data_IF_310537918727
#
_entry.id   IF_310537918727
#
_cell.length_a   1.000
_cell.length_b   1.000
_cell.length_c   1.000
_cell.angle_alpha   90.00
_cell.angle_beta   90.00
_cell.angle_gamma   90.00
#
_symmetry.space_group_name_H-M   'P 1'
#
loop_
_entity.id
_entity.type
_entity.pdbx_description
1 polymer ?
#
# COMPACT_ATOMS: atom_id res chain seq x y z
N UNK A 1 31.31 44.17 55.16
CA UNK A 1 30.93 45.73 55.45
C UNK A 1 30.51 46.30 54.14
N UNK A 2 29.65 47.34 53.74
CA UNK A 2 29.24 48.75 53.50
C UNK A 2 29.46 48.25 52.10
N UNK A 3 28.77 48.97 51.00
CA UNK A 3 27.70 50.10 51.00
C UNK A 3 26.72 49.69 49.71
N UNK A 4 25.45 49.62 49.73
CA UNK A 4 24.59 50.29 48.39
C UNK A 4 24.80 51.05 47.22
N UNK A 5 23.68 51.02 46.41
CA UNK A 5 22.21 51.16 46.14
C UNK A 5 22.12 51.08 44.69
N UNK A 6 20.87 50.70 44.20
CA UNK A 6 20.09 51.19 43.14
C UNK A 6 19.48 50.47 42.19
N UNK A 7 18.02 50.30 42.35
CA UNK A 7 16.66 51.65 42.07
C UNK A 7 15.49 51.26 42.25
N UNK A 8 14.77 52.35 42.68
CA UNK A 8 13.06 52.23 42.87
C UNK A 8 12.59 51.27 41.96
N UNK A 9 11.13 51.14 43.41
CA UNK A 9 9.60 51.09 42.97
C UNK A 9 9.31 52.31 42.24
N UNK A 10 8.08 51.98 41.41
CA UNK A 10 6.96 52.54 41.28
C UNK A 10 5.77 51.49 40.44
N UNK A 11 4.86 51.48 41.15
CA UNK A 11 3.19 50.64 41.30
C UNK A 11 2.40 51.53 40.59
N UNK A 12 1.56 51.55 39.90
CA UNK A 12 0.05 52.00 40.08
C UNK A 12 -1.18 50.93 38.94
N UNK A 13 -1.54 50.13 39.08
CA UNK A 13 -3.14 50.40 39.56
C UNK A 13 -3.91 50.72 38.39
N UNK A 14 -4.96 50.29 37.66
CA UNK A 14 -5.90 51.24 37.04
C UNK A 14 -6.54 49.99 36.47
N UNK A 15 -7.42 49.04 36.87
CA UNK A 15 -8.80 48.38 36.00
C UNK A 15 -9.99 49.28 35.85
N UNK A 16 -10.18 49.56 35.15
CA UNK A 16 -11.56 50.35 34.20
C UNK A 16 -12.40 48.95 34.36
N UNK A 17 -13.30 48.56 35.29
CA UNK A 17 -14.53 47.86 35.13
C UNK A 17 -15.55 49.25 34.35
N UNK A 18 -16.00 48.81 33.04
CA UNK A 18 -17.76 49.72 32.79
C UNK A 18 -18.82 48.64 32.77
N UNK A 19 -19.55 48.82 33.72
CA UNK A 19 -20.76 48.61 33.46
C UNK A 19 -21.68 49.00 33.85
N UNK A 20 -23.25 48.95 32.89
CA UNK A 20 -24.61 49.48 32.91
C UNK A 20 -24.76 48.79 31.62
N UNK A 21 -26.05 49.20 31.82
CA UNK A 21 -27.26 48.55 33.21
C UNK A 21 -28.74 48.16 32.09
N UNK A 22 -29.83 47.40 32.61
CA UNK A 22 -31.14 46.77 31.87
C UNK A 22 -31.91 48.23 31.87
N UNK A 23 -33.09 47.78 31.21
CA UNK A 23 -34.23 48.27 31.27
C UNK A 23 -35.09 47.16 31.13
N UNK A 24 -36.00 47.44 31.85
CA UNK A 24 -37.27 47.03 32.27
C UNK A 24 -38.34 46.78 31.85
N UNK A 25 -39.28 45.83 30.85
CA UNK A 25 -40.17 45.20 29.92
C UNK A 25 -40.97 44.58 31.14
N UNK A 26 -42.79 44.61 30.69
CA UNK A 26 -43.63 44.30 31.56
C UNK A 26 -44.00 42.60 31.71
N UNK A 27 -44.92 42.30 32.60
CA UNK A 27 -45.01 40.44 33.34
C UNK A 27 -46.03 40.26 31.73
N UNK A 28 -45.45 39.13 30.80
CA UNK A 28 -46.71 38.48 30.08
C UNK A 28 -47.26 37.47 30.53
N UNK A 29 -48.48 37.25 30.87
CA UNK A 29 -49.33 36.38 31.43
C UNK A 29 -49.04 34.88 30.38
N UNK A 30 -49.10 33.91 31.40
CA UNK A 30 -50.03 32.49 30.93
C UNK A 30 -51.36 32.22 30.87
N UNK A 31 -51.90 31.39 30.33
CA UNK A 31 -51.65 30.62 29.79
C UNK A 31 -52.22 30.40 28.22
N UNK A 32 -51.93 29.31 27.13
CA UNK A 32 -52.96 28.21 26.89
C UNK A 32 -51.68 27.38 25.47
N UNK A 33 -52.29 26.11 25.90
CA UNK A 33 -51.70 24.81 24.93
C UNK A 33 -52.92 25.13 23.56
N UNK A 34 -52.28 25.16 22.36
CA UNK A 34 -52.67 24.80 21.26
C UNK A 34 -52.16 23.75 20.75
N UNK A 35 -51.83 22.52 20.14
CA UNK A 35 -50.93 21.84 19.48
C UNK A 35 -51.04 22.48 18.05
N UNK A 36 -49.54 22.91 17.51
CA UNK A 36 -49.44 22.65 16.00
C UNK A 36 -48.71 21.67 15.87
N UNK A 37 -48.81 20.51 15.22
CA UNK A 37 -48.14 19.74 14.52
C UNK A 37 -46.74 19.84 13.88
N UNK A 38 -45.83 19.83 15.02
CA UNK A 38 -44.49 19.51 14.63
C UNK A 38 -44.06 18.66 13.29
N UNK A 39 -44.04 19.03 12.03
CA UNK A 39 -43.69 18.43 10.67
C UNK A 39 -42.61 17.44 11.42
N UNK A 40 -42.62 16.62 11.97
CA UNK A 40 -41.01 15.89 12.10
C UNK A 40 -40.17 15.65 10.99
N UNK A 41 -39.39 16.07 10.52
CA UNK A 41 -37.89 16.26 10.26
C UNK A 41 -37.77 14.76 10.18
N UNK A 42 -38.28 13.56 10.01
CA UNK A 42 -37.52 12.85 9.90
C UNK A 42 -36.03 12.71 9.74
N UNK A 43 -34.99 12.84 10.57
CA UNK A 43 -33.80 12.31 10.12
C UNK A 43 -33.81 11.01 9.65
N UNK A 44 -33.29 11.33 8.06
CA UNK A 44 -33.14 9.89 6.83
C UNK A 44 -32.15 9.30 7.52
N UNK A 45 -31.31 8.24 8.32
CA UNK A 45 -30.86 7.50 8.64
C UNK A 45 -29.91 7.51 7.72
N UNK A 46 -28.54 7.58 7.67
CA UNK A 46 -27.65 8.19 6.23
C UNK A 46 -27.86 6.57 5.56
N UNK A 47 -27.78 7.19 4.46
CA UNK A 47 -27.80 5.51 3.52
C UNK A 47 -26.68 4.99 3.48
N UNK A 48 -27.07 3.26 3.48
CA UNK A 48 -26.37 2.06 3.51
C UNK A 48 -25.24 2.05 2.58
N UNK A 49 -23.96 1.81 3.10
CA UNK A 49 -22.81 2.40 2.14
C UNK A 49 -22.79 1.44 0.38
N UNK A 50 -22.22 1.87 0.03
CA UNK A 50 -22.42 1.22 -1.22
C UNK A 50 -21.40 0.06 -1.24
N UNK A 51 -21.52 -1.20 -2.09
CA UNK A 51 -20.60 -2.34 -2.31
C UNK A 51 -20.89 -3.19 -3.58
N UNK A 52 -19.46 -3.33 -3.73
CA UNK A 52 -19.33 -3.78 -4.84
C UNK A 52 -19.98 -5.80 -4.61
N UNK A 53 -19.90 -6.14 -5.74
CA UNK A 53 -19.71 -7.89 -5.77
C UNK A 53 -18.19 -7.93 -5.28
N UNK A 54 -17.83 -9.27 -5.27
CA UNK A 54 -16.46 -9.99 -5.06
C UNK A 54 -16.01 -9.63 -6.11
N UNK A 55 -14.82 -9.82 -6.09
CA UNK A 55 -13.52 -9.44 -6.69
C UNK A 55 -12.93 -10.84 -7.10
N UNK A 56 -12.46 -10.13 -8.53
CA UNK A 56 -12.25 -11.72 -9.29
C UNK A 56 -10.82 -12.11 -8.69
N UNK A 57 -10.04 -13.24 -8.91
CA UNK A 57 -9.26 -14.28 -8.29
C UNK A 57 -8.12 -13.43 -8.59
N UNK A 58 -7.77 -13.03 -9.77
CA UNK A 58 -6.15 -12.12 -10.27
C UNK A 58 -6.56 -11.17 -9.61
N UNK A 59 -7.19 -10.19 -8.85
CA UNK A 59 -7.14 -9.07 -8.63
C UNK A 59 -6.29 -8.08 -7.77
N UNK A 60 -6.02 -7.18 -8.02
CA UNK A 60 -4.69 -6.04 -7.56
C UNK A 60 -4.71 -5.14 -7.23
N UNK A 61 -4.00 -4.27 -6.81
CA UNK A 61 -4.45 -2.99 -6.33
C UNK A 61 -2.96 -2.25 -6.94
N UNK A 62 -3.38 -1.07 -7.28
CA UNK A 62 -2.25 0.28 -8.11
C UNK A 62 -2.69 1.66 -7.90
N UNK A 63 -2.03 2.41 -7.71
CA UNK A 63 -2.25 3.43 -7.35
C UNK A 63 -3.73 4.42 -6.97
N UNK A 64 -4.01 3.46 -6.09
CA UNK A 64 -5.53 4.08 -5.19
C UNK A 64 -6.73 3.22 -6.02
N UNK A 65 -6.37 2.56 -6.75
CA UNK A 65 -7.73 1.51 -7.65
C UNK A 65 -7.38 -0.28 -7.34
N UNK A 66 -8.37 -0.69 -7.46
CA UNK A 66 -8.48 -2.21 -7.94
C UNK A 66 -8.54 -2.80 -9.46
N UNK A 67 -7.69 -3.48 -9.64
CA UNK A 67 -8.13 -4.18 -10.99
C UNK A 67 -7.95 -5.86 -11.21
N UNK A 68 -8.03 -6.07 -12.45
CA UNK A 68 -7.81 -7.34 -12.81
C UNK A 68 -7.98 -7.87 -14.28
N UNK A 69 -7.34 -8.95 -14.73
CA UNK A 69 -7.60 -9.34 -16.24
C UNK A 69 -6.51 -8.50 -17.00
N UNK A 70 -5.23 -8.32 -15.92
CA UNK A 70 -3.95 -7.77 -16.56
C UNK A 70 -2.72 -8.67 -15.97
N UNK A 71 -1.75 -9.79 -16.71
CA UNK A 71 -1.12 -11.03 -16.44
C UNK A 71 0.30 -10.03 -16.29
N UNK A 72 0.79 -10.21 -15.20
CA UNK A 72 2.69 -9.55 -14.43
C UNK A 72 3.55 -10.19 -15.37
N UNK A 73 3.15 -11.31 -15.53
CA UNK A 73 3.87 -12.13 -16.40
C UNK A 73 3.70 -12.44 -17.89
N UNK A 74 4.19 -12.60 -19.00
CA UNK A 74 4.15 -13.16 -20.14
C UNK A 74 3.28 -14.25 -20.51
N UNK A 75 2.16 -13.91 -20.93
CA UNK A 75 1.29 -15.33 -21.98
C UNK A 75 1.33 -15.05 -23.02
N UNK A 76 1.80 -16.50 -23.55
CA UNK A 76 2.16 -17.07 -24.52
C UNK A 76 0.71 -17.65 -25.42
N UNK A 77 0.21 -17.07 -25.98
CA UNK A 77 -1.28 -17.50 -26.68
C UNK A 77 -1.60 -16.34 -27.83
N UNK A 78 -2.41 -17.43 -28.62
CA UNK A 78 -2.58 -16.17 -30.00
C UNK A 78 -4.01 -15.75 -30.21
N UNK A 79 -4.91 -15.87 -28.65
CA UNK A 79 -6.09 -15.31 -28.03
C UNK A 79 -5.54 -14.03 -26.82
N UNK A 80 -4.42 -13.86 -27.34
CA UNK A 80 -3.84 -13.04 -26.10
C UNK A 80 -4.47 -11.42 -26.29
N UNK A 81 -5.22 -11.02 -26.99
CA UNK A 81 -5.96 -10.05 -27.20
C UNK A 81 -7.02 -9.96 -26.90
N UNK A 82 -7.46 -11.03 -26.26
CA UNK A 82 -9.24 -11.36 -25.80
C UNK A 82 -8.96 -11.95 -24.36
N UNK A 83 -7.40 -12.20 -23.90
CA UNK A 83 -7.36 -12.78 -22.70
C UNK A 83 -6.87 -11.90 -21.79
N UNK A 84 -6.09 -10.81 -22.23
CA UNK A 84 -5.42 -9.45 -21.66
C UNK A 84 -6.61 -8.80 -21.95
N UNK A 85 -7.43 -8.37 -21.09
CA UNK A 85 -9.21 -7.61 -20.84
C UNK A 85 -9.08 -6.80 -19.48
N UNK A 86 -8.04 -6.06 -19.63
CA UNK A 86 -8.15 -5.18 -17.65
C UNK A 86 -9.15 -4.83 -17.88
N UNK A 87 -9.71 -4.83 -16.27
CA UNK A 87 -10.33 -3.86 -15.91
C UNK A 87 -10.56 -3.33 -14.11
N UNK A 88 -10.42 -1.77 -14.64
CA UNK A 88 -10.15 -1.03 -13.42
C UNK A 88 -11.17 -0.28 -12.47
N UNK A 89 -10.93 -0.46 -11.84
CA UNK A 89 -11.96 0.27 -10.77
C UNK A 89 -12.25 1.52 -10.88
N UNK A 90 -13.17 2.47 -10.88
CA UNK A 90 -13.53 3.65 -11.33
C UNK A 90 -13.72 3.86 -9.71
N UNK A 91 -13.45 4.42 -8.93
CA UNK A 91 -13.58 4.57 -7.20
C UNK A 91 -14.52 6.05 -7.55
N UNK A 92 -14.92 7.33 -8.63
CA UNK A 92 -15.85 7.79 -8.28
C UNK A 92 -17.32 7.30 -8.75
N UNK A 93 -16.95 6.74 -9.31
CA UNK A 93 -18.43 6.03 -10.19
C UNK A 93 -19.10 4.68 -9.31
N UNK A 94 -17.73 3.73 -8.84
CA UNK A 94 -18.18 2.39 -7.81
C UNK A 94 -18.42 1.19 -8.93
N UNK A 95 -17.96 1.05 -10.29
CA UNK A 95 -18.02 0.59 -11.45
C UNK A 95 -16.70 0.41 -12.19
N UNK A 96 -16.36 -0.49 -12.80
CA UNK A 96 -15.39 -1.66 -13.46
C UNK A 96 -15.73 -0.85 -14.89
N UNK A 97 -14.59 -0.12 -15.18
CA UNK A 97 -14.42 0.41 -16.81
C UNK A 97 -12.89 -0.23 -17.47
N UNK A 98 -13.35 -0.88 -18.59
CA UNK A 98 -12.64 -1.44 -19.64
C UNK A 98 -11.75 0.02 -20.31
N UNK A 99 -10.22 -0.82 -19.93
CA UNK A 99 -9.57 0.24 -21.00
C UNK A 99 -9.94 0.61 -22.47
N UNK A 100 -9.25 0.98 -23.40
CA UNK A 100 -8.46 0.86 -24.86
C UNK A 100 -7.93 -0.39 -25.14
N UNK A 101 -8.38 -1.34 -26.13
CA UNK A 101 -7.26 -2.50 -26.78
C UNK A 101 -6.41 -1.98 -28.04
N UNK A 102 -5.12 -2.42 -27.82
CA UNK A 102 -4.55 -2.76 -29.07
C UNK A 102 -5.29 -3.43 -30.11
N UNK A 103 -5.04 -2.47 -31.10
CA UNK A 103 -5.05 -3.02 -32.92
C UNK A 103 -3.59 -3.59 -33.38
N UNK A 104 -3.90 -5.01 -34.24
CA UNK A 104 -2.87 -5.33 -34.52
C UNK A 104 -3.03 -5.05 -35.97
N UNK A 105 -1.84 -4.55 -36.56
CA UNK A 105 -1.63 -4.25 -37.98
C UNK A 105 -2.17 -5.65 -38.71
N UNK A 106 -2.89 -5.30 -40.22
CA UNK A 106 -3.41 -6.08 -40.74
C UNK A 106 -2.26 -7.10 -41.45
N UNK A 107 -2.19 -8.66 -41.49
CA UNK A 107 -1.58 -9.39 -41.46
C UNK A 107 -0.69 -9.80 -40.90
N UNK A 108 -0.71 -9.38 -39.06
CA UNK A 108 0.18 -9.67 -38.40
C UNK A 108 -0.80 -10.68 -37.14
N UNK A 109 0.07 -11.75 -36.64
CA UNK A 109 -0.54 -12.68 -35.44
C UNK A 109 0.24 -12.21 -34.46
N UNK A 110 -0.40 -12.42 -33.79
CA UNK A 110 0.05 -11.74 -31.90
C UNK A 110 0.76 -13.69 -31.04
N UNK A 111 1.64 -13.52 -30.62
CA UNK A 111 2.05 -14.36 -30.03
C UNK A 111 2.11 -14.75 -28.51
N UNK A 112 2.01 -13.40 -28.27
CA UNK A 112 1.68 -13.78 -26.53
C UNK A 112 1.56 -11.70 -26.12
N UNK A 113 1.68 -11.94 -24.90
CA UNK A 113 1.21 -10.16 -24.36
C UNK A 113 1.45 -9.88 -23.00
N UNK A 114 1.87 -9.29 -22.35
CA UNK A 114 1.46 -8.40 -20.56
C UNK A 114 0.55 -7.33 -20.75
N UNK A 115 0.27 -6.58 -19.82
CA UNK A 115 -0.01 -5.61 -19.30
C UNK A 115 0.71 -4.69 -17.96
N UNK A 116 0.29 -4.07 -17.47
CA UNK A 116 0.52 -3.51 -16.56
C UNK A 116 -0.22 -2.18 -16.53
N UNK A 117 -0.83 -1.34 -14.98
CA UNK A 117 -0.89 -0.06 -14.81
C UNK A 117 0.21 0.36 -14.86
N UNK A 118 -0.24 2.01 -15.00
CA UNK A 118 1.33 2.70 -14.73
C UNK A 118 0.55 4.56 -14.48
N UNK A 119 1.87 5.47 -14.23
CA UNK A 119 1.64 6.70 -13.77
C UNK A 119 0.70 6.62 -12.39
N UNK A 120 0.34 7.94 -12.07
CA UNK A 120 -0.34 8.64 -11.03
C UNK A 120 -1.84 7.90 -10.84
N UNK A 121 -2.20 8.40 -9.43
CA UNK A 121 -3.96 8.17 -9.62
C UNK A 121 -4.79 9.06 -10.63
N UNK A 122 -4.25 10.31 -11.00
CA UNK A 122 -4.73 11.20 -11.58
C UNK A 122 -4.43 11.00 -13.31
N UNK A 123 -3.40 10.86 -13.81
CA UNK A 123 -2.64 10.09 -14.97
C UNK A 123 -2.47 9.08 -15.29
N UNK A 124 -3.74 8.13 -14.84
CA UNK A 124 -3.35 6.58 -15.37
C UNK A 124 -3.56 5.94 -16.34
N UNK A 125 -2.61 4.72 -17.01
CA UNK A 125 -2.79 4.51 -18.38
C UNK A 125 -2.29 2.91 -17.94
N UNK A 126 -2.54 2.56 -19.46
CA UNK A 126 -2.27 1.15 -19.30
C UNK A 126 -1.65 0.76 -20.45
N UNK A 127 -0.77 -0.14 -20.16
CA UNK A 127 0.10 0.05 -21.13
C UNK A 127 0.48 -2.12 -21.51
N UNK A 128 0.21 -2.44 -22.84
CA UNK A 128 0.38 -3.67 -23.64
C UNK A 128 1.59 -3.69 -23.21
N UNK A 129 2.90 -4.70 -23.69
CA UNK A 129 3.17 -5.08 -24.40
C UNK A 129 3.15 -6.28 -25.10
N UNK A 130 2.83 -6.67 -26.64
CA UNK A 130 2.50 -7.52 -27.41
C UNK A 130 3.93 -7.88 -28.20
N UNK A 131 3.94 -9.23 -28.24
CA UNK A 131 4.83 -9.40 -29.67
C UNK A 131 3.87 -10.73 -30.65
N UNK A 132 4.72 -10.04 -31.68
CA UNK A 132 3.93 -11.56 -32.93
C UNK A 132 5.29 -12.05 -33.10
N UNK A 133 5.40 -12.71 -34.32
CA UNK A 133 6.37 -13.35 -34.95
C UNK A 133 7.76 -12.59 -35.33
N UNK A 134 7.36 -10.83 -35.62
CA UNK A 134 8.27 -10.53 -35.88
C UNK A 134 9.02 -9.29 -35.25
N UNK A 135 8.40 -8.84 -34.40
CA UNK A 135 8.54 -7.51 -33.62
C UNK A 135 8.07 -7.94 -32.08
N UNK A 136 8.45 -6.80 -30.96
CA UNK A 136 7.67 -6.84 -29.68
C UNK A 136 7.10 -5.05 -29.60
N UNK A 137 5.69 -4.79 -29.59
CA UNK A 137 5.36 -3.29 -29.77
C UNK A 137 4.66 -2.73 -28.24
N UNK A 138 4.94 -1.95 -27.69
CA UNK A 138 4.10 -1.64 -26.47
C UNK A 138 2.91 -0.70 -27.02
N UNK A 139 1.97 -0.77 -26.40
CA UNK A 139 0.79 0.65 -26.53
C UNK A 139 0.75 1.06 -25.25
N UNK A 140 0.44 2.38 -25.48
CA UNK A 140 -0.01 2.75 -24.06
C UNK A 140 -1.28 3.56 -24.44
N UNK A 141 -2.37 3.36 -23.39
CA UNK A 141 -3.57 3.70 -23.45
C UNK A 141 -4.22 4.89 -22.31
N UNK A 142 -5.12 5.34 -22.11
CA UNK A 142 -5.71 6.76 -21.31
C UNK A 142 -6.54 6.11 -20.61
N UNK A 143 -6.46 5.88 -19.24
CA UNK A 143 -7.65 5.09 -18.70
C UNK A 143 -8.92 5.85 -18.53
N UNK A 144 -8.93 7.24 -18.55
CA UNK A 144 -10.14 8.25 -18.54
C UNK A 144 -11.28 7.63 -19.84
N UNK A 145 -10.18 8.11 -21.45
CA UNK A 145 -10.77 8.09 -22.26
C UNK A 145 -11.00 7.11 -23.28
N UNK A 146 -10.33 5.81 -22.78
CA UNK A 146 -10.30 4.70 -23.42
C UNK A 146 -9.26 5.52 -24.76
N UNK A 147 -8.69 5.86 -25.26
CA UNK A 147 -8.19 6.25 -26.25
C UNK A 147 -6.57 5.90 -26.40
N UNK A 148 -5.95 5.62 -27.29
CA UNK A 148 -4.66 4.98 -27.39
C UNK A 148 -3.61 6.61 -27.82
N UNK A 149 -2.46 6.52 -26.98
CA UNK A 149 -1.94 7.39 -26.65
C UNK A 149 -0.68 7.24 -27.26
N UNK A 150 0.08 6.35 -27.45
CA UNK A 150 1.50 5.92 -28.08
C UNK A 150 1.57 4.45 -28.41
N UNK A 151 2.11 4.22 -29.54
CA UNK A 151 2.58 3.06 -29.97
C UNK A 151 4.18 3.19 -30.26
N UNK A 152 4.42 2.09 -29.68
CA UNK A 152 5.82 2.28 -30.22
C UNK A 152 6.57 0.99 -29.85
N UNK A 153 7.70 0.72 -31.19
CA UNK A 153 7.96 -0.81 -31.77
C UNK A 153 9.07 -1.06 -30.55
N UNK A 154 9.52 -1.95 -30.07
CA UNK A 154 10.78 -2.02 -28.46
C UNK A 154 11.54 -2.63 -29.28
N UNK A 155 12.98 -1.91 -29.13
CA UNK A 155 14.45 -2.16 -29.40
C UNK A 155 14.92 -2.30 -28.71
N UNK A 156 15.86 -3.71 -28.85
CA UNK A 156 16.98 -3.38 -27.49
C UNK A 156 18.09 -2.06 -27.32
N UNK A 157 17.95 -1.70 -25.94
CA UNK A 157 18.37 -0.83 -25.33
C UNK A 157 19.73 -0.02 -25.96
N UNK A 158 20.57 -0.89 -26.70
CA UNK A 158 21.79 -0.69 -27.05
C UNK A 158 22.43 -2.27 -28.18
N UNK A 159 23.12 -1.84 -28.89
CA UNK A 159 23.30 -2.54 -30.25
C UNK A 159 23.96 -3.91 -30.00
N UNK A 160 24.49 -4.31 -28.44
CA UNK A 160 24.92 -5.46 -27.78
C UNK A 160 24.16 -6.18 -27.30
N UNK A 161 22.89 -5.57 -26.92
CA UNK A 161 21.70 -5.83 -25.84
C UNK A 161 20.98 -6.97 -27.06
N UNK A 162 20.05 -8.38 -26.75
CA UNK A 162 19.16 -8.76 -27.12
C UNK A 162 17.61 -9.21 -26.58
N UNK A 163 16.66 -9.12 -26.92
CA UNK A 163 15.17 -9.47 -26.46
C UNK A 163 15.86 -10.72 -25.64
N UNK A 164 15.49 -11.07 -24.80
CA UNK A 164 15.54 -12.62 -23.90
C UNK A 164 14.20 -13.27 -24.21
N UNK A 165 13.90 -14.22 -23.66
CA UNK A 165 12.77 -15.24 -24.09
C UNK A 165 11.45 -14.51 -23.02
N UNK A 166 10.51 -14.62 -23.86
CA UNK A 166 9.08 -13.67 -23.69
C UNK A 166 8.87 -14.03 -22.58
N UNK A 167 8.42 -15.30 -22.21
CA UNK A 167 8.16 -16.90 -21.28
C UNK A 167 9.01 -16.29 -19.97
N UNK A 168 9.74 -15.50 -19.79
CA UNK A 168 10.61 -15.05 -18.51
C UNK A 168 10.35 -13.67 -18.11
N UNK A 169 9.58 -13.07 -19.02
CA UNK A 169 9.18 -11.00 -18.83
C UNK A 169 8.16 -11.03 -17.90
N UNK A 170 8.28 -10.09 -17.05
CA UNK A 170 7.38 -9.29 -16.09
C UNK A 170 7.23 -7.97 -16.51
N UNK A 171 5.98 -7.40 -16.25
CA UNK A 171 5.71 -5.91 -16.64
C UNK A 171 4.69 -5.42 -15.67
N UNK A 172 5.63 -4.50 -14.43
CA UNK A 172 5.01 -4.11 -13.38
C UNK A 172 4.62 -2.88 -13.59
N UNK A 173 3.72 -2.63 -12.72
CA UNK A 173 3.52 -0.87 -12.35
C UNK A 173 4.33 0.23 -11.93
N UNK A 174 4.91 0.91 -12.22
CA UNK A 174 5.62 2.52 -11.68
C UNK A 174 4.55 3.83 -11.86
N UNK A 175 5.14 4.51 -10.59
CA UNK A 175 4.31 6.13 -10.48
C UNK A 175 4.83 6.41 -12.02
N UNK A 176 5.67 6.31 -13.05
CA UNK A 176 6.45 7.04 -13.96
C UNK A 176 6.25 6.21 -14.79
N UNK A 177 5.63 5.22 -14.96
CA UNK A 177 6.36 4.14 -16.57
C UNK A 177 5.69 2.85 -16.08
N UNK A 178 6.32 1.89 -16.91
CA UNK A 178 6.13 0.12 -16.39
C UNK A 178 7.87 -0.34 -16.33
N UNK A 179 7.93 -1.25 -15.52
CA UNK A 179 9.17 -1.87 -15.21
C UNK A 179 8.59 -2.94 -16.13
N UNK A 180 10.02 -3.23 -16.99
CA UNK A 180 10.27 -4.23 -18.07
C UNK A 180 11.52 -5.14 -17.63
N UNK A 181 10.59 -6.57 -16.74
CA UNK A 181 11.72 -7.18 -15.98
C UNK A 181 12.10 -8.11 -17.11
N UNK A 182 13.47 -8.89 -16.86
CA UNK A 182 14.49 -9.45 -17.94
C UNK A 182 14.24 -9.27 -18.81
N UNK A 183 13.60 -8.30 -19.32
CA UNK A 183 13.44 -8.03 -20.84
C UNK A 183 14.68 -8.23 -21.93
N UNK A 184 15.73 -7.73 -21.26
CA UNK A 184 16.60 -8.05 -22.29
C UNK A 184 18.21 -8.75 -21.57
N UNK A 185 19.22 -9.62 -22.76
CA UNK A 185 20.03 -9.63 -22.36
C UNK A 185 21.50 -9.47 -23.51
N UNK A 186 22.96 -9.32 -22.55
CA UNK A 186 23.95 -8.89 -23.50
C UNK A 186 24.55 -10.31 -24.07
N UNK A 187 23.80 -11.50 -24.02
CA UNK A 187 24.20 -12.91 -24.54
C UNK A 187 25.53 -13.24 -24.14
N UNK A 188 25.89 -12.44 -23.52
CA UNK A 188 27.24 -12.82 -23.32
C UNK A 188 27.68 -14.21 -22.26
N UNK A 189 27.25 -14.99 -22.44
CA UNK A 189 27.48 -16.55 -21.53
C UNK A 189 26.26 -16.55 -20.79
N UNK A 190 25.95 -17.96 -20.04
CA UNK A 190 25.19 -18.64 -19.34
C UNK A 190 25.18 -17.25 -17.71
N UNK A 191 25.67 -16.77 -18.16
CA UNK A 191 25.89 -15.58 -16.60
C UNK A 191 25.60 -14.56 -16.70
N UNK A 192 24.96 -14.21 -17.61
CA UNK A 192 24.47 -12.35 -18.15
C UNK A 192 22.74 -12.34 -17.68
N UNK A 193 22.53 -12.16 -16.12
CA UNK A 193 21.17 -11.60 -15.80
C UNK A 193 20.40 -10.94 -16.68
N UNK A 194 19.31 -11.41 -16.99
CA UNK A 194 18.23 -10.68 -17.45
C UNK A 194 18.03 -8.97 -17.21
N UNK A 195 17.99 -7.94 -17.67
CA UNK A 195 17.98 -7.03 -16.88
C UNK A 195 16.25 -5.99 -17.04
N UNK A 196 16.28 -5.42 -16.37
CA UNK A 196 15.17 -4.45 -15.86
C UNK A 196 15.62 -2.88 -16.88
N UNK A 197 14.56 -2.86 -17.48
CA UNK A 197 14.54 -1.38 -18.22
C UNK A 197 13.19 -0.76 -17.83
N UNK A 198 13.19 0.38 -17.47
CA UNK A 198 11.92 1.82 -17.58
C UNK A 198 11.35 2.03 -18.17
N UNK A 199 10.45 1.93 -19.28
CA UNK A 199 9.85 2.64 -19.85
C UNK A 199 8.80 3.76 -19.70
N UNK A 200 8.78 5.11 -19.87
CA UNK A 200 7.96 5.81 -19.76
C UNK A 200 6.88 5.98 -20.30
N UNK A 201 5.81 6.30 -19.43
CA UNK A 201 4.57 6.52 -19.45
C UNK A 201 3.92 7.02 -20.54
N UNK A 202 4.44 7.85 -20.94
CA UNK A 202 4.45 9.53 -21.67
C UNK A 202 4.57 8.60 -23.13
N UNK A 203 5.62 8.11 -23.54
CA UNK A 203 6.10 7.89 -25.15
C UNK A 203 6.88 6.27 -25.10
N UNK A 204 6.45 5.83 -24.06
CA UNK A 204 7.11 4.25 -24.25
C UNK A 204 8.81 4.56 -24.12
N UNK A 205 9.59 5.44 -24.12
CA UNK A 205 10.93 5.62 -24.56
C UNK A 205 10.93 5.00 -22.97
N UNK A 206 12.74 4.69 -22.85
CA UNK A 206 13.41 4.03 -22.23
C UNK A 206 13.60 4.92 -21.41
N UNK A 207 13.33 5.22 -20.04
CA UNK A 207 13.76 6.43 -19.39
C UNK A 207 15.58 5.84 -18.84
N UNK A 208 15.58 4.62 -18.16
CA UNK A 208 16.91 3.97 -17.62
C UNK A 208 16.40 2.36 -18.06
N UNK A 209 17.88 1.57 -17.81
CA UNK A 209 17.94 0.34 -17.42
C UNK A 209 18.98 -0.15 -16.75
N UNK A 210 18.29 -1.19 -15.84
CA UNK A 210 19.41 -2.01 -14.70
C UNK A 210 20.22 -3.49 -15.43
N UNK A 211 21.29 -3.68 -15.08
CA UNK A 211 22.18 -4.83 -15.94
C UNK A 211 21.38 -5.68 -14.61
N UNK A 212 20.74 -5.67 -13.43
CA UNK A 212 20.30 -6.91 -12.68
C UNK A 212 18.44 -6.89 -13.07
N UNK A 213 17.88 -7.80 -12.79
CA UNK A 213 16.31 -7.92 -12.47
C UNK A 213 16.36 -7.65 -11.69
N UNK A 214 15.02 -6.32 -11.49
CA UNK A 214 14.64 -5.97 -10.46
C UNK A 214 13.44 -6.67 -9.47
N UNK A 215 12.77 -6.32 -8.04
CA UNK A 215 11.89 -6.63 -7.98
C UNK A 215 10.94 -5.08 -7.43
N UNK A 216 9.89 -4.72 -8.00
CA UNK A 216 9.05 -3.62 -8.51
C UNK A 216 8.14 -3.47 -7.73
N UNK A 217 7.75 -2.49 -7.12
CA UNK A 217 6.73 -1.68 -6.53
C UNK A 217 6.15 -0.79 -7.07
N UNK A 218 5.36 0.45 -7.14
CA UNK A 218 4.71 1.17 -7.47
C UNK A 218 5.67 2.92 -7.45
N UNK A 219 6.17 2.45 -6.06
CA UNK A 219 7.34 3.68 -5.74
C UNK A 219 8.89 3.43 -5.63
N UNK A 220 8.90 2.36 -5.76
CA UNK A 220 10.19 1.45 -5.43
C UNK A 220 10.45 0.64 -6.10
N UNK A 221 12.05 0.01 -6.60
CA UNK A 221 12.87 -0.77 -7.00
C UNK A 221 13.61 -1.28 -6.29
N UNK A 222 13.78 -2.79 -5.90
CA UNK A 222 15.17 -3.46 -5.30
C UNK A 222 15.91 -4.12 -6.41
N UNK A 223 17.19 -3.84 -6.38
CA UNK A 223 18.11 -4.78 -7.02
C UNK A 223 18.92 -5.27 -5.87
N UNK A 224 19.52 -6.69 -6.19
CA UNK A 224 20.62 -7.18 -5.70
C UNK A 224 21.87 -6.49 -5.90
N UNK A 225 22.38 -5.96 -4.92
CA UNK A 225 23.75 -5.51 -4.86
C UNK A 225 24.85 -5.50 -4.12
N UNK A 226 25.80 -5.73 -4.21
CA UNK A 226 26.61 -6.08 -3.17
C UNK A 226 28.17 -5.12 -3.28
N UNK A 227 28.61 -3.93 -2.79
CA UNK A 227 29.72 -3.22 -3.31
C UNK A 227 31.00 -3.41 -1.87
N UNK A 228 30.95 -4.20 -1.15
CA UNK A 228 31.70 -5.26 -0.43
C UNK A 228 32.14 -6.29 -1.26
N UNK A 229 33.02 -6.57 -1.62
CA UNK A 229 33.72 -7.93 -2.29
C UNK A 229 33.59 -8.81 -1.01
N UNK A 230 33.80 -8.92 0.40
CA UNK A 230 33.90 -9.72 0.96
C UNK A 230 32.30 -10.06 1.53
N UNK A 231 31.48 -9.51 0.45
CA UNK A 231 30.04 -9.99 0.92
C UNK A 231 29.41 -10.77 -0.11
N UNK A 232 28.44 -11.47 -0.02
CA UNK A 232 27.81 -12.04 -0.79
C UNK A 232 25.86 -11.87 -0.81
N UNK A 233 25.48 -10.56 0.03
CA UNK A 233 24.59 -10.05 0.03
C UNK A 233 24.67 -8.43 0.17
N UNK A 234 23.19 -7.98 -0.16
CA UNK A 234 22.85 -6.42 -0.25
C UNK A 234 22.14 -6.41 -1.32
N UNK A 235 21.60 -5.07 -1.05
CA UNK A 235 20.36 -4.48 -1.91
C UNK A 235 20.23 -3.13 -2.23
N UNK A 236 19.99 -2.64 -3.41
CA UNK A 236 20.38 -1.36 -3.65
C UNK A 236 18.40 -0.46 -3.96
N UNK A 237 18.25 0.20 -3.40
CA UNK A 237 16.27 0.93 -3.64
C UNK A 237 16.91 1.50 -4.72
N UNK A 238 15.75 2.02 -5.68
CA UNK A 238 15.49 2.96 -6.40
C UNK A 238 14.30 3.25 -6.70
N UNK A 239 13.88 4.77 -6.91
CA UNK A 239 12.40 5.27 -7.49
C UNK A 239 12.70 5.20 -9.02
N UNK A 240 11.14 4.87 -9.45
CA UNK A 240 10.61 4.97 -10.47
C UNK A 240 11.57 5.53 -12.04
N UNK A 241 12.18 6.77 -11.18
CA UNK A 241 13.05 7.88 -11.84
C UNK A 241 14.62 7.46 -12.46
N UNK A 242 15.08 6.24 -11.33
CA UNK A 242 16.48 5.73 -11.77
C UNK A 242 17.03 6.15 -10.57
N UNK A 243 16.97 6.94 -9.64
CA UNK A 243 17.32 7.99 -7.94
C UNK A 243 17.45 7.02 -7.20
N UNK A 244 18.70 6.25 -6.98
CA UNK A 244 19.24 5.50 -5.38
C UNK A 244 18.78 6.48 -4.84
N UNK A 245 17.98 5.52 -3.66
CA UNK A 245 17.86 6.16 -2.91
C UNK A 245 18.33 5.58 -0.94
N UNK A 246 18.46 4.31 -1.40
CA UNK A 246 18.87 3.30 -0.46
C UNK A 246 19.85 1.96 -0.84
N UNK A 247 21.50 2.33 -0.27
CA UNK A 247 22.16 0.74 -0.27
C UNK A 247 22.74 0.50 1.00
N UNK A 248 22.40 -1.08 1.08
CA UNK A 248 23.14 -1.62 2.15
C UNK A 248 23.82 -2.74 1.70
N UNK A 249 25.32 -3.57 2.35
CA UNK A 249 25.47 -4.11 1.38
C UNK A 249 24.92 -5.91 2.99
N UNK A 250 24.70 -5.44 4.10
CA UNK A 250 23.42 -7.01 5.15
C UNK A 250 22.28 -6.75 4.79
N UNK A 251 21.81 -6.20 3.45
CA UNK A 251 20.16 -6.75 3.23
C UNK A 251 20.40 -8.22 2.65
N UNK A 252 19.99 -9.07 3.42
CA UNK A 252 19.21 -10.17 2.78
C UNK A 252 18.55 -10.05 1.96
N UNK A 253 17.37 -9.70 2.11
CA UNK A 253 16.00 -9.27 1.14
C UNK A 253 15.44 -8.34 1.53
N UNK A 254 14.63 -7.41 -0.09
CA UNK A 254 13.73 -6.38 0.43
C UNK A 254 12.47 -6.87 0.23
N UNK A 255 11.42 -7.17 1.02
CA UNK A 255 10.38 -7.61 1.21
C UNK A 255 9.18 -7.76 0.85
N UNK A 256 9.20 -6.34 0.86
CA UNK A 256 7.64 -4.92 0.49
C UNK A 256 7.67 -3.96 0.40
N UNK A 257 7.05 -3.33 -0.29
CA UNK A 257 6.24 -2.08 -0.30
C UNK A 257 4.54 -2.07 0.84
N UNK A 258 5.17 -0.95 1.70
CA UNK A 258 3.54 -0.89 2.50
C UNK A 258 3.33 0.72 2.05
N UNK A 259 1.95 0.52 1.59
CA UNK A 259 1.16 1.59 1.23
C UNK A 259 -0.01 1.85 1.99
N UNK A 260 -0.33 3.03 2.41
CA UNK A 260 -1.47 3.64 2.79
C UNK A 260 -1.75 5.14 2.75
N UNK A 261 -2.40 5.57 1.97
CA UNK A 261 -2.44 6.87 1.43
C UNK A 261 -1.22 7.23 1.42
N UNK A 262 -0.98 8.45 2.24
CA UNK A 262 0.64 9.32 1.52
C UNK A 262 1.43 8.38 2.83
N UNK A 263 0.92 7.51 3.39
CA UNK A 263 2.67 6.87 4.21
C UNK A 263 3.14 5.41 3.36
N UNK A 264 4.21 5.69 3.27
CA UNK A 264 4.90 4.86 2.14
C UNK A 264 5.93 4.24 2.50
N UNK A 265 6.64 3.30 3.21
CA UNK A 265 7.38 2.17 3.69
C UNK A 265 8.26 0.72 3.08
N UNK A 266 9.26 0.73 2.97
CA UNK A 266 9.77 -0.37 2.10
C UNK A 266 10.44 -1.44 3.68
N UNK A 267 9.73 -2.42 3.37
CA UNK A 267 10.13 -3.66 4.54
C UNK A 267 10.94 -4.25 4.04
N UNK A 268 12.16 -4.64 4.80
CA UNK A 268 13.38 -4.76 4.15
C UNK A 268 14.51 -6.14 5.46
N UNK A 269 14.64 -6.84 5.07
CA UNK A 269 15.30 -7.76 5.80
C UNK A 269 17.10 -7.68 6.05
N UNK A 270 17.00 -7.41 6.91
CA UNK A 270 18.69 -7.19 7.30
C UNK A 270 19.33 -8.51 7.85
N UNK A 271 20.41 -8.70 7.52
CA UNK A 271 21.14 -10.16 8.30
C UNK A 271 22.46 -9.02 8.83
N UNK A 272 22.74 -9.41 10.21
CA UNK A 272 24.19 -8.90 10.48
C UNK A 272 25.31 -9.62 10.31
N UNK A 273 26.67 -9.35 10.20
CA UNK A 273 27.61 -10.53 10.15
C UNK A 273 28.17 -11.50 11.45
N UNK A 274 27.13 -11.74 12.23
CA UNK A 274 27.48 -11.89 13.79
C UNK A 274 27.55 -13.39 13.53
N UNK A 275 28.22 -14.43 14.18
CA UNK A 275 28.38 -15.39 14.39
C UNK A 275 27.96 -16.58 15.31
N UNK A 276 26.25 -16.79 15.44
CA UNK A 276 25.35 -17.05 13.96
C UNK A 276 25.05 -16.02 13.78
N UNK A 277 24.96 -15.96 12.16
CA UNK A 277 24.10 -14.69 11.74
C UNK A 277 22.68 -14.26 12.31
N UNK A 278 22.47 -12.87 13.30
CA UNK A 278 21.04 -11.99 13.49
C UNK A 278 20.80 -11.70 12.22
N UNK A 279 19.32 -12.29 12.18
CA UNK A 279 18.23 -11.90 11.09
C UNK A 279 17.29 -10.33 11.78
N UNK A 280 17.19 -9.37 11.76
CA UNK A 280 16.36 -8.24 11.66
C UNK A 280 15.74 -7.73 10.71
N UNK A 281 14.04 -6.88 10.80
CA UNK A 281 13.49 -6.18 10.07
C UNK A 281 13.01 -4.85 10.22
N UNK A 282 13.53 -3.90 9.37
CA UNK A 282 14.37 -3.02 9.06
C UNK A 282 12.93 -2.08 7.88
N UNK A 283 12.66 -1.03 8.69
CA UNK A 283 11.49 -0.26 7.47
C UNK A 283 12.07 1.15 7.38
N UNK A 284 12.06 1.13 5.51
CA UNK A 284 12.80 2.76 5.31
C UNK A 284 11.16 3.45 4.63
N UNK A 285 11.39 4.92 5.25
CA UNK A 285 10.38 5.66 4.58
C UNK A 285 10.60 6.61 3.35
N UNK A 286 10.10 6.39 2.32
CA UNK A 286 10.27 6.44 1.02
C UNK A 286 9.93 8.15 1.03
N UNK A 287 9.00 8.80 1.45
CA UNK A 287 8.45 10.36 1.84
C UNK A 287 10.06 10.82 2.59
N UNK A 288 10.28 10.42 3.63
CA UNK A 288 11.65 10.97 4.68
C UNK A 288 13.17 10.65 3.88
N UNK A 289 13.10 9.54 3.57
CA UNK A 289 14.53 9.16 2.97
C UNK A 289 15.09 8.39 3.85
N UNK A 290 14.42 7.73 5.30
CA UNK A 290 15.16 7.30 5.85
C UNK A 290 14.49 6.37 6.76
N UNK A 291 15.67 5.49 7.41
CA UNK A 291 15.26 4.11 8.55
C UNK A 291 13.96 4.87 9.48
N UNK A 292 13.17 3.96 9.62
CA UNK A 292 12.49 4.06 11.07
C UNK A 292 12.46 4.01 11.88
N UNK A 293 12.65 5.06 13.31
CA UNK A 293 13.06 3.90 14.45
C UNK A 293 11.88 3.85 14.87
N UNK A 294 11.87 2.48 15.41
CA UNK A 294 10.71 1.79 16.56
C UNK A 294 11.06 1.87 17.72
N UNK A 295 10.89 2.47 18.69
CA UNK A 295 11.54 2.72 19.72
C UNK A 295 12.87 3.46 19.63
N UNK A 296 13.80 2.61 20.71
CA UNK A 296 15.06 3.07 20.85
C UNK A 296 15.45 2.43 19.71
N UNK A 297 14.98 1.60 18.75
CA UNK A 297 15.83 0.43 17.81
C UNK A 297 15.39 1.33 16.44
N UNK A 298 16.05 0.76 15.43
CA UNK A 298 15.80 0.95 13.80
C UNK A 298 15.67 -0.41 13.19
N UNK A 299 15.58 -1.77 14.24
CA UNK A 299 15.74 -2.70 14.11
C UNK A 299 14.88 -4.10 14.86
N UNK A 300 13.86 -4.24 14.03
CA UNK A 300 12.77 -5.33 14.74
C UNK A 300 13.98 -6.43 15.03
N UNK A 301 13.97 -7.65 15.74
CA UNK A 301 14.08 -9.13 16.10
C UNK A 301 13.32 -9.64 14.96
N UNK A 302 14.06 -10.77 13.59
CA UNK A 302 13.69 -11.43 12.85
C UNK A 302 13.56 -11.13 11.72
N UNK A 303 13.78 -11.94 10.78
CA UNK A 303 13.50 -11.52 9.09
C UNK A 303 12.10 -12.30 8.66
N UNK A 304 11.51 -11.33 7.53
CA UNK A 304 10.15 -12.36 6.84
C UNK A 304 8.90 -12.26 7.80
N UNK A 305 9.09 -10.92 8.57
CA UNK A 305 7.93 -10.59 9.69
C UNK A 305 6.72 -10.39 8.84
N UNK A 306 5.89 -10.64 9.56
CA UNK A 306 4.31 -9.88 8.73
C UNK A 306 4.07 -8.46 9.20
N UNK A 307 3.77 -7.56 8.05
CA UNK A 307 3.60 -5.99 8.60
C UNK A 307 2.19 -5.87 7.66
N UNK A 308 1.84 -4.46 8.33
CA UNK A 308 0.72 -4.23 7.95
C UNK A 308 1.04 -2.55 8.10
N UNK A 309 0.84 -1.69 7.05
CA UNK A 309 0.58 -0.15 7.53
C UNK A 309 -0.68 0.07 7.16
N UNK A 310 -1.33 1.13 8.23
CA UNK A 310 -2.66 1.46 8.22
C UNK A 310 -3.06 2.84 8.98
N UNK A 311 -3.44 3.95 8.51
CA UNK A 311 -3.61 4.97 9.10
C UNK A 311 -2.52 5.52 9.82
N UNK A 312 -1.50 5.37 9.45
CA UNK A 312 -0.27 6.14 10.02
C UNK A 312 0.36 5.31 11.14
N UNK A 313 -0.11 3.71 11.19
CA UNK A 313 0.24 2.77 11.74
C UNK A 313 0.99 1.47 11.59
N UNK A 314 2.21 1.00 12.00
CA UNK A 314 2.52 0.02 11.45
C UNK A 314 2.22 -1.16 12.58
N UNK A 315 1.71 -1.89 12.30
CA UNK A 315 1.50 -3.56 12.81
C UNK A 315 2.71 -4.31 12.32
N UNK A 316 3.75 -4.84 13.31
CA UNK A 316 4.53 -6.00 12.75
C UNK A 316 4.13 -7.30 13.94
N UNK A 317 4.17 -8.30 13.34
CA UNK A 317 3.59 -9.49 13.98
C UNK A 317 4.65 -10.57 13.59
N UNK A 318 5.71 -10.71 14.68
CA UNK A 318 6.96 -11.57 14.65
C UNK A 318 6.62 -13.33 15.44
N UNK A 319 5.24 -13.56 16.28
CA UNK A 319 4.79 -14.65 16.15
C UNK A 319 5.30 -16.01 15.59
N UNK A 320 4.93 -16.16 13.71
CA UNK A 320 5.11 -17.23 13.49
C UNK A 320 6.45 -17.03 12.83
N UNK A 321 7.52 -16.52 13.19
CA UNK A 321 8.58 -16.82 12.61
C UNK A 321 9.74 -17.26 13.98
N UNK A 322 10.53 -18.09 13.12
CA UNK A 322 11.28 -18.91 13.73
C UNK A 322 12.60 -18.35 14.25
N UNK A 323 12.96 -17.34 13.70
CA UNK A 323 14.09 -16.45 13.85
C UNK A 323 14.09 -14.77 14.86
N UNK A 324 12.96 -14.81 15.13
CA UNK A 324 12.27 -13.67 15.56
C UNK A 324 12.01 -13.85 17.51
N UNK A 325 13.00 -12.91 18.04
CA UNK A 325 12.67 -12.33 19.35
C UNK A 325 11.59 -11.65 19.75
N UNK A 326 10.77 -11.21 19.14
CA UNK A 326 9.45 -9.90 18.85
C UNK A 326 8.32 -10.68 19.09
N UNK A 327 7.09 -10.53 19.45
CA UNK A 327 5.93 -10.94 19.65
C UNK A 327 4.91 -9.70 18.58
N UNK A 328 4.45 -9.12 18.80
CA UNK A 328 3.54 -8.60 17.79
C UNK A 328 4.23 -6.99 18.62
N UNK A 329 3.44 -6.03 18.04
CA UNK A 329 3.02 -4.74 18.39
C UNK A 329 2.50 -4.02 16.94
N UNK A 330 1.90 -2.62 17.47
CA UNK A 330 1.43 -1.58 16.42
C UNK A 330 2.49 -0.36 17.31
N UNK A 331 3.16 0.27 16.33
CA UNK A 331 3.58 1.14 16.34
C UNK A 331 2.80 2.21 15.56
N UNK A 332 3.05 4.00 16.30
CA UNK A 332 2.09 4.86 15.93
C UNK A 332 3.09 5.78 15.20
N UNK A 333 2.94 5.47 13.67
CA UNK A 333 4.02 6.93 12.90
C UNK A 333 4.35 8.69 13.66
N UNK A 334 3.39 8.72 13.93
CA UNK A 334 3.05 10.31 13.78
C UNK A 334 3.42 10.32 15.51
N UNK A 335 2.54 9.62 16.88
CA UNK A 335 3.42 9.87 18.08
C UNK A 335 4.62 9.17 18.49
N UNK A 336 5.18 8.14 17.43
CA UNK A 336 6.37 7.59 17.78
C UNK A 336 5.97 6.90 19.14
N UNK A 337 5.02 6.30 18.86
CA UNK A 337 4.83 5.53 20.67
C UNK A 337 4.11 3.81 19.88
N UNK A 338 4.39 3.04 21.08
CA UNK A 338 3.55 1.68 20.81
C UNK A 338 2.28 1.81 21.42
N UNK A 339 1.48 2.11 20.67
CA UNK A 339 -0.30 1.79 21.01
C UNK A 339 -0.21 0.55 20.63
N UNK A 340 0.34 -0.68 20.92
CA UNK A 340 0.45 -1.95 21.46
C UNK A 340 1.71 -2.89 21.07
N UNK A 341 2.16 -3.27 22.63
CA UNK A 341 3.18 -4.11 22.41
C UNK A 341 3.52 -5.11 23.03
N UNK A 342 3.23 -6.62 22.87
CA UNK A 342 3.44 -7.92 23.44
C UNK A 342 4.75 -8.17 22.73
N UNK A 343 5.65 -8.55 24.05
CA UNK A 343 6.44 -9.54 24.05
C UNK A 343 6.47 -11.09 23.62
N UNK A 344 7.19 -11.90 22.88
CA UNK A 344 7.23 -13.04 22.75
C UNK A 344 6.69 -14.07 23.22
N UNK A 345 7.22 -13.78 24.60
CA UNK A 345 6.44 -14.83 25.99
C UNK A 345 4.97 -14.38 26.23
N UNK A 346 4.88 -13.03 26.31
CA UNK A 346 2.89 -12.71 26.74
C UNK A 346 2.18 -13.05 25.19
N UNK A 347 3.08 -13.07 23.95
CA UNK A 347 2.46 -13.72 22.74
C UNK A 347 2.17 -14.97 22.72
N UNK A 348 3.07 -15.63 23.34
CA UNK A 348 2.80 -17.41 23.04
C UNK A 348 1.55 -17.51 24.73
N UNK A 349 1.42 -16.70 25.28
CA UNK A 349 0.31 -17.22 26.54
C UNK A 349 -0.94 -16.90 25.71
N UNK A 350 -1.14 -16.06 24.66
CA UNK A 350 -2.45 -15.52 24.71
C UNK A 350 -3.34 -16.16 23.35
N UNK A 351 -2.85 -17.78 23.24
CA UNK A 351 -3.48 -18.34 22.35
C UNK A 351 -3.94 -17.97 21.14
N UNK A 352 -3.32 -17.18 20.45
CA UNK A 352 -3.70 -16.29 19.20
C UNK A 352 -2.96 -17.12 18.21
N UNK A 353 -4.27 -17.77 16.95
CA UNK A 353 -4.12 -18.37 15.79
C UNK A 353 -3.69 -17.10 14.59
N UNK A 354 -4.43 -16.10 14.57
CA UNK A 354 -4.35 -15.26 13.81
C UNK A 354 -4.50 -13.82 14.02
N UNK A 355 -4.12 -13.17 13.48
CA UNK A 355 -3.68 -11.51 14.22
C UNK A 355 -3.73 -10.90 12.73
N UNK A 356 -4.48 -9.27 12.73
CA UNK A 356 -4.78 -8.89 11.43
C UNK A 356 -5.15 -7.15 11.62
N UNK A 357 -4.47 -6.47 11.12
CA UNK A 357 -4.96 -5.25 11.70
C UNK A 357 -5.35 -4.06 10.55
N UNK A 358 -6.21 -3.20 11.09
CA UNK A 358 -6.72 -2.01 10.12
C UNK A 358 -7.17 -0.96 10.42
N UNK A 359 -6.76 0.25 10.32
CA UNK A 359 -6.96 1.86 11.14
C UNK A 359 -6.24 1.31 12.54
N UNK A 360 -7.08 1.28 13.45
CA UNK A 360 -6.78 1.57 14.98
C UNK A 360 -7.64 0.00 15.94
N UNK A 361 -7.76 -1.04 14.82
CA UNK A 361 -8.61 -2.29 15.13
C UNK A 361 -7.50 -3.17 15.17
N UNK A 362 -7.28 -4.02 16.04
CA UNK A 362 -6.70 -5.24 15.93
C UNK A 362 -7.35 -6.58 16.37
N UNK A 363 -7.96 -7.53 15.23
CA UNK A 363 -8.46 -8.35 14.87
C UNK A 363 -7.80 -10.42 14.99
N UNK A 364 -8.90 -10.30 16.58
CA UNK A 364 -7.96 -11.40 16.85
C UNK A 364 -8.53 -12.64 16.79
N UNK A 365 -7.78 -13.34 15.80
CA UNK A 365 -8.65 -15.00 15.80
C UNK A 365 -7.84 -16.12 17.16
N UNK A 366 -8.83 -16.59 17.90
CA UNK A 366 -8.04 -17.81 18.78
C UNK A 366 -8.03 -19.14 18.63
N UNK A 367 -6.69 -19.48 18.81
CA UNK A 367 -6.87 -21.30 19.08
C UNK A 367 -8.44 -21.56 19.50
N UNK A 368 -9.09 -22.30 18.60
CA UNK A 368 -10.76 -22.82 19.31
C UNK A 368 -11.68 -22.06 18.47
N UNK A 369 -11.05 -21.13 17.38
CA UNK A 369 -12.15 -20.03 16.40
C UNK A 369 -13.43 -19.69 17.31
N UNK A 370 -12.62 -18.78 18.67
CA UNK A 370 -13.36 -17.55 19.07
C UNK A 370 -12.13 -16.46 18.73
N UNK A 371 -13.29 -15.34 18.56
CA UNK A 371 -12.35 -13.68 18.26
C UNK A 371 -12.85 -13.08 19.33
N UNK A 372 -11.91 -12.14 18.69
CA UNK A 372 -11.97 -11.04 19.27
C UNK A 372 -11.83 -9.45 18.67
N UNK A 373 -11.38 -8.38 19.05
CA UNK A 373 -11.51 -6.98 18.39
C UNK A 373 -11.26 -6.02 19.44
N UNK A 374 -9.98 -5.31 19.32
CA UNK A 374 -9.68 -4.66 20.44
C UNK A 374 -9.46 -2.91 19.27
N UNK A 375 -9.80 -2.02 20.20
CA UNK A 375 -10.25 -0.70 19.68
C UNK A 375 -8.57 0.01 20.01
N UNK A 376 -7.59 -0.07 19.71
CA UNK A 376 -5.92 0.66 19.76
C UNK A 376 -6.53 1.84 20.46
N UNK A 377 -5.51 2.68 21.28
CA UNK A 377 -4.49 1.66 22.13
C UNK A 377 -5.18 0.88 23.17
N UNK A 378 -6.69 1.12 23.72
CA UNK A 378 -7.23 -0.12 24.85
C UNK A 378 -6.53 -1.54 24.21
N UNK A 379 -7.09 -2.35 25.30
CA UNK A 379 -6.38 -3.57 25.76
C UNK A 379 -7.70 -4.44 25.58
N UNK A 380 -8.79 -4.10 26.34
CA UNK A 380 -10.13 -4.32 26.64
C UNK A 380 -10.56 -4.86 25.03
N UNK A 381 -11.66 -6.31 24.69
CA UNK A 381 -12.27 -6.22 23.56
C UNK A 381 -13.29 -5.39 23.95
N UNK A 382 -13.70 -4.71 22.27
CA UNK A 382 -14.70 -4.13 22.07
C UNK A 382 -15.47 -4.83 21.55
N UNK A 383 -15.56 -5.98 21.24
CA UNK A 383 -16.05 -7.10 20.93
C UNK A 383 -15.64 -8.31 20.50
N UNK A 384 -16.40 -9.87 20.91
CA UNK A 384 -16.15 -10.74 21.54
C UNK A 384 -16.47 -11.71 19.75
N UNK A 385 -16.32 -10.83 18.71
CA UNK A 385 -16.90 -11.67 17.37
C UNK A 385 -16.63 -10.87 16.25
N UNK A 386 -16.42 -11.14 15.05
CA UNK A 386 -16.03 -10.69 13.93
C UNK A 386 -16.52 -11.44 12.62
N UNK A 387 -17.14 -11.15 11.51
CA UNK A 387 -17.21 -12.13 10.39
C UNK A 387 -17.15 -11.00 8.86
N UNK A 388 -17.06 -9.92 9.35
CA UNK A 388 -16.15 -9.15 8.54
C UNK A 388 -14.91 -8.39 8.38
N UNK A 389 -13.83 -8.55 7.89
CA UNK A 389 -12.18 -7.83 7.82
C UNK A 389 -12.12 -6.82 7.10
N UNK A 390 -12.21 -5.35 7.02
CA UNK A 390 -11.16 -4.64 6.12
C UNK A 390 -9.54 -4.68 6.58
N UNK A 391 -9.13 -4.94 5.04
CA UNK A 391 -7.55 -4.79 5.16
C UNK A 391 -6.65 -4.33 4.44
N UNK A 392 -7.50 -3.39 3.44
CA UNK A 392 -6.62 -2.11 2.70
C UNK A 392 -7.46 -1.09 2.31
N UNK A 393 -7.14 -0.23 2.33
CA UNK A 393 -7.27 1.21 1.38
C UNK A 393 -7.68 1.30 -0.29
N UNK A 394 -8.41 1.52 -0.97
CA UNK A 394 -8.72 2.16 -1.84
C UNK A 394 -9.18 3.68 -2.19
N UNK A 395 -9.07 4.22 -2.92
CA UNK A 395 -9.13 5.90 -2.66
C UNK A 395 -10.53 6.01 -2.80
N UNK A 396 -10.99 6.25 -1.23
CA UNK A 396 -12.58 6.56 -0.63
C UNK A 396 -13.41 5.15 -0.82
N UNK A 397 -12.82 4.08 -0.81
CA UNK A 397 -13.09 2.61 -0.87
C UNK A 397 -12.57 1.88 0.01
N UNK A 398 -13.10 0.44 1.45
CA UNK A 398 -12.29 -0.34 1.25
C UNK A 398 -12.42 -1.46 1.19
N UNK A 399 -11.65 -2.47 0.83
CA UNK A 399 -10.96 -3.53 1.03
C UNK A 399 -11.18 -4.57 1.78
N UNK A 400 -12.70 -5.23 1.73
CA UNK A 400 -13.24 -6.39 3.05
C UNK A 400 -13.25 -7.98 2.75
N UNK A 401 -12.62 -8.73 3.62
CA UNK A 401 -12.54 -9.86 3.92
C UNK A 401 -13.63 -10.26 4.58
N UNK A 402 -14.74 -11.37 3.60
CA UNK A 402 -16.04 -11.59 4.60
C UNK A 402 -15.75 -13.50 4.54
N UNK A 403 -16.20 -13.72 5.10
CA UNK A 403 -16.94 -14.74 5.68
C UNK A 403 -15.09 -15.99 6.36
N UNK A 404 -13.85 -15.52 6.25
CA UNK A 404 -13.08 -15.79 6.80
C UNK A 404 -13.11 -16.58 8.46
N UNK A 405 -13.96 -16.24 8.81
CA UNK A 405 -13.91 -17.24 9.91
C UNK A 405 -14.81 -18.51 9.57
N UNK A 406 -14.78 -18.98 8.32
CA UNK A 406 -15.80 -20.09 8.60
C UNK A 406 -14.75 -20.86 8.21
N UNK A 407 -14.37 -21.83 9.12
CA UNK A 407 -13.73 -23.25 9.32
C UNK A 407 -13.18 -23.92 8.01
N UNK A 408 -14.04 -24.79 7.02
CA UNK A 408 -13.85 -24.63 5.43
C UNK A 408 -12.74 -23.68 4.96
N UNK A 409 -12.67 -22.62 5.27
CA UNK A 409 -12.04 -21.33 4.26
C UNK A 409 -10.34 -21.70 5.19
N UNK A 410 -10.44 -22.34 5.98
CA UNK A 410 -8.52 -22.01 7.06
C UNK A 410 -8.03 -20.56 7.27
N UNK A 411 -9.19 -19.83 7.64
CA UNK A 411 -8.22 -18.41 7.36
C UNK A 411 -8.34 -17.69 6.00
N UNK A 412 -8.93 -18.12 5.11
CA UNK A 412 -8.91 -17.32 3.55
C UNK A 412 -10.57 -16.98 3.23
N UNK A 413 -10.20 -15.57 3.28
CA UNK A 413 -11.72 -14.96 2.42
C UNK A 413 -12.68 -15.72 1.63
N UNK A 414 -13.60 -15.66 2.37
CA UNK A 414 -14.83 -16.62 1.59
C UNK A 414 -14.64 -15.54 -0.25
N UNK A 415 -15.09 -14.35 -0.24
CA UNK A 415 -15.48 -13.15 -0.86
C UNK A 415 -14.28 -11.94 -0.33
N UNK A 416 -13.53 -11.23 -1.30
CA UNK A 416 -13.30 -9.92 -1.08
C UNK A 416 -14.32 -8.81 -1.60
N UNK A 417 -14.70 -7.75 -1.19
CA UNK A 417 -15.09 -6.97 -1.43
C UNK A 417 -15.01 -5.41 -1.07
N UNK A 418 -15.34 -4.17 -2.24
CA UNK A 418 -14.80 -2.97 -1.88
C UNK A 418 -16.39 -2.83 -1.06
N UNK A 419 -15.87 -1.69 -0.01
CA UNK A 419 -16.79 -0.92 0.55
C UNK A 419 -16.42 0.62 0.64
N UNK A 420 -17.51 1.39 0.02
CA UNK A 420 -17.42 2.75 0.09
C UNK A 420 -17.31 3.16 1.59
N UNK A 421 -16.63 4.44 1.75
CA UNK A 421 -16.10 4.64 3.08
C UNK A 421 -17.09 5.95 3.21
N UNK A 422 -17.64 6.42 4.75
CA UNK A 422 -18.36 7.32 4.70
C UNK A 422 -17.43 7.97 5.99
N UNK A 423 -17.43 9.44 5.52
CA UNK A 423 -16.65 10.15 6.09
C UNK A 423 -15.48 10.01 6.03
N UNK A 424 -14.72 9.40 5.05
CA UNK A 424 -13.16 8.69 5.13
C UNK A 424 -13.05 8.10 5.38
N UNK A 425 -13.79 7.00 6.58
CA UNK A 425 -13.62 5.42 7.01
C UNK A 425 -14.25 4.88 6.86
N UNK A 426 -13.90 3.18 7.19
CA UNK A 426 -14.97 2.15 6.81
C UNK A 426 -15.98 2.41 8.11
N UNK A 427 -17.16 2.43 7.35
CA UNK A 427 -18.62 2.72 8.50
C UNK A 427 -18.94 1.21 9.10
N UNK A 428 -18.28 0.69 9.10
CA UNK A 428 -18.62 -1.15 9.47
C UNK A 428 -20.31 -1.74 9.39
N UNK A 429 -20.49 -2.76 10.03
CA UNK A 429 -20.09 -2.89 11.06
C UNK A 429 -18.89 -4.39 10.67
N UNK A 430 -18.44 -4.54 11.90
CA UNK A 430 -17.16 -5.27 11.67
C UNK A 430 -17.50 -7.03 12.17
N UNK A 431 -19.54 -7.18 12.59
CA UNK A 431 -20.05 -7.94 12.81
C UNK A 431 -20.44 -8.94 12.06
#
# INVERSE_FOLDING_TARGET
MSTLRLALIAAAVGVVVASCSETVGPPVATPTTTMSTAKTTASSAPSPPSVTGPLEKDWKSYGGTAFFGCPEKFSQSKTVLDDIRPKVFDTKTGQYMAPGAPTLPAGENVTGGICALAGTADDMRVVYVLTTATKTTAYAFDLKTSQPLVTKDLQPPAPDLKLTAPTEWGLAATASGVAWVNAFTDGHGAASPPRTVILSAADLSMMWNDPQPGRVWQDVLAFQRNTDPAKASGAELRRPNGEAIFQDNDISTVDGELSDGPDKLVKITHQDSSNPPVVSTMFYDLNTKSVIKVGDTDRISGGGLAATLSDGQLFVDGRKSDNSQFGFGVWNLRTQHWDLLKTRDDAKKMSIAKLAFFENHLYITNVGNTFAVLALPGTDPISATWSVRPFARISGWTLVCRGENAAALNGDCKDIVMVQDQDGHFPGPWF
#
